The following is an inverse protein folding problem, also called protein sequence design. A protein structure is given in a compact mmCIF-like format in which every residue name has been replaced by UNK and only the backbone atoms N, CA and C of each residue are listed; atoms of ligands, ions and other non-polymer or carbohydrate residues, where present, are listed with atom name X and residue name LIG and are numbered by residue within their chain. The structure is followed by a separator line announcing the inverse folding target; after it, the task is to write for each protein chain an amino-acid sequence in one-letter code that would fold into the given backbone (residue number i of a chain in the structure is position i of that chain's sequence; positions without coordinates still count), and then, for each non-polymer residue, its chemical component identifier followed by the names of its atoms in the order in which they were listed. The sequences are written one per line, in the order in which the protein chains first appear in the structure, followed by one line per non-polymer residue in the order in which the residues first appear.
data_IF_626356676065
#
_entry.id   IF_626356676065
#
_cell.length_a   1.000
_cell.length_b   1.000
_cell.length_c   1.000
_cell.angle_alpha   90.00
_cell.angle_beta   90.00
_cell.angle_gamma   90.00
#
_symmetry.space_group_name_H-M   'P 1'
#
loop_
_entity.id
_entity.type
_entity.pdbx_description
1 polymer ?
#
# COMPACT_ATOMS: atom_id res chain seq x y z
N UNK A 1 15.05 -2.20 -10.27
CA UNK A 1 13.81 -1.44 -9.60
C UNK A 1 12.39 -1.98 -9.30
N UNK A 2 11.92 -1.80 -8.39
CA UNK A 2 10.76 -2.15 -8.31
C UNK A 2 9.55 -1.54 -9.22
N UNK A 3 9.65 -0.25 -9.27
CA UNK A 3 8.85 0.95 -9.70
C UNK A 3 8.73 0.88 -11.17
N UNK A 4 10.32 0.64 -11.82
CA UNK A 4 10.32 0.56 -13.32
C UNK A 4 9.79 -0.75 -13.81
N UNK A 5 9.47 -2.01 -13.26
CA UNK A 5 8.92 -3.32 -13.29
C UNK A 5 7.78 -3.65 -13.50
N UNK A 6 6.66 -3.01 -12.23
CA UNK A 6 5.61 -2.73 -11.79
C UNK A 6 5.14 -1.78 -12.72
N UNK A 7 3.86 -1.86 -13.38
CA UNK A 7 3.00 -1.28 -13.87
C UNK A 7 2.11 -0.45 -12.79
N UNK A 8 2.34 1.18 -12.52
CA UNK A 8 1.66 1.64 -11.63
C UNK A 8 0.28 1.25 -11.31
N UNK A 9 -0.43 0.60 -10.54
CA UNK A 9 -1.82 0.54 -10.09
C UNK A 9 -1.81 0.70 -8.94
N UNK A 10 -2.27 2.44 -8.73
CA UNK A 10 -2.46 2.75 -7.64
C UNK A 10 -3.98 3.14 -7.68
N UNK A 11 -4.72 2.48 -7.11
CA UNK A 11 -5.85 2.46 -6.59
C UNK A 11 -6.23 3.19 -5.33
N UNK A 12 -7.12 4.19 -5.68
CA UNK A 12 -7.04 4.95 -3.74
C UNK A 12 -8.82 4.96 -4.00
N UNK A 13 -9.16 5.69 -2.32
CA UNK A 13 -10.68 5.57 -1.86
C UNK A 13 -10.57 6.94 -1.11
N UNK A 14 -11.61 7.18 -0.98
CA UNK A 14 -11.80 8.60 0.08
C UNK A 14 -12.11 8.15 1.40
N UNK A 15 -12.11 8.87 2.32
CA UNK A 15 -12.14 9.06 3.64
C UNK A 15 -13.76 8.81 4.79
N UNK A 16 -14.75 8.96 3.61
CA UNK A 16 -16.16 8.99 3.22
C UNK A 16 -16.90 7.77 2.73
N UNK A 17 -15.97 7.13 1.48
CA UNK A 17 -16.39 5.94 1.35
C UNK A 17 -16.33 4.93 2.06
N UNK A 18 -17.69 4.05 1.55
CA UNK A 18 -18.09 2.73 2.86
C UNK A 18 -16.74 1.62 2.49
N UNK A 19 -16.83 0.95 3.67
CA UNK A 19 -16.12 -0.30 3.61
C UNK A 19 -16.60 -1.27 2.60
N UNK A 20 -18.00 -1.12 2.09
CA UNK A 20 -18.20 -2.05 1.27
C UNK A 20 -17.60 -1.55 -0.24
N UNK A 21 -17.68 -0.27 -0.07
CA UNK A 21 -16.94 0.61 -1.83
C UNK A 21 -15.53 0.01 -2.09
N UNK A 22 -14.66 0.12 -1.10
CA UNK A 22 -13.20 -0.15 -0.56
C UNK A 22 -13.04 -1.23 -0.98
N UNK A 23 -14.05 -2.65 -0.31
CA UNK A 23 -13.98 -3.87 -1.00
C UNK A 23 -14.39 -4.70 -2.41
N UNK A 24 -15.46 -4.06 -3.06
CA UNK A 24 -15.14 -3.95 -4.34
C UNK A 24 -14.29 -3.09 -5.20
N UNK A 25 -13.62 -2.21 -4.81
CA UNK A 25 -12.01 -1.54 -5.56
C UNK A 25 -11.05 -2.25 -5.61
N UNK A 26 -11.18 -3.00 -4.38
CA UNK A 26 -10.19 -3.87 -4.64
C UNK A 26 -10.19 -5.34 -4.78
N UNK A 27 -11.34 -5.72 -5.34
CA UNK A 27 -11.41 -6.74 -6.44
C UNK A 27 -11.37 -6.35 -7.51
N UNK A 28 -12.22 -5.42 -8.52
CA UNK A 28 -12.36 -4.71 -9.17
C UNK A 28 -10.84 -4.71 -10.33
N UNK A 29 -10.00 -4.37 -9.33
CA UNK A 29 -8.76 -3.61 -9.65
C UNK A 29 -7.16 -4.61 -8.79
N UNK A 30 -7.51 -6.23 -8.46
CA UNK A 30 -7.18 -7.19 -7.73
C UNK A 30 -6.19 -6.45 -7.38
N UNK A 31 -6.34 -5.97 -6.31
CA UNK A 31 -5.67 -5.25 -5.14
C UNK A 31 -5.77 -5.94 -3.80
N UNK A 32 -5.02 -5.46 -2.59
CA UNK A 32 -5.09 -6.18 -1.52
C UNK A 32 -5.16 -4.65 -0.41
N UNK A 33 -5.25 -3.25 -0.77
CA UNK A 33 -4.56 -2.28 -0.38
C UNK A 33 -4.94 -1.28 -1.37
N UNK A 34 -5.33 -0.39 -0.57
CA UNK A 34 -6.00 1.05 -1.18
C UNK A 34 -4.99 1.81 -0.71
N UNK A 35 -4.60 3.00 -1.58
CA UNK A 35 -4.10 4.71 -0.53
C UNK A 35 -5.33 5.25 -0.65
N UNK A 36 -6.04 5.45 1.06
CA UNK A 36 -6.84 6.52 1.55
C UNK A 36 -6.38 8.03 1.21
N UNK A 37 -7.48 8.96 0.62
CA UNK A 37 -7.16 10.50 0.35
C UNK A 37 -8.19 10.69 0.71
N UNK A 38 -7.62 12.10 1.18
CA UNK A 38 -8.50 13.42 1.68
C UNK A 38 -7.88 14.47 1.27
N UNK A 39 -8.99 15.83 1.23
CA UNK A 39 -8.51 17.06 0.99
C UNK A 39 -7.93 18.14 1.85
N UNK A 40 -6.78 18.20 1.89
CA UNK A 40 -5.87 19.04 2.37
C UNK A 40 -5.98 20.66 2.06
N UNK A 41 -6.68 21.49 2.84
CA UNK A 41 -6.74 23.04 2.23
C UNK A 41 -5.97 23.27 1.72
N UNK A 42 -4.19 22.65 1.78
CA UNK A 42 -3.20 23.83 0.67
C UNK A 42 -2.77 22.73 0.04
N UNK A 43 -2.72 21.83 0.49
CA UNK A 43 -2.14 20.43 -0.80
C UNK A 43 -3.23 19.69 -1.38
N UNK A 44 -4.16 19.65 -1.49
CA UNK A 44 -5.37 19.31 -2.54
C UNK A 44 -5.50 17.93 -2.25
N UNK A 45 -5.64 16.99 -2.77
CA UNK A 45 -5.89 15.60 -2.17
C UNK A 45 -4.35 14.82 -2.18
N UNK A 46 -4.68 14.37 -0.43
CA UNK A 46 -3.22 13.70 -0.23
C UNK A 46 -3.46 12.49 0.59
N UNK A 47 -2.61 11.56 0.46
CA UNK A 47 -2.46 10.75 0.84
C UNK A 47 -2.49 10.71 2.11
N UNK A 48 -3.38 10.01 3.00
CA UNK A 48 -3.63 9.84 4.88
C UNK A 48 -3.71 8.85 5.48
N UNK A 49 -3.57 7.46 4.54
CA UNK A 49 -3.62 6.53 5.16
C UNK A 49 -3.70 4.92 4.42
N UNK A 50 -3.81 3.53 4.26
CA UNK A 50 -3.91 2.54 3.90
C UNK A 50 -4.89 2.13 4.41
N UNK A 51 -5.93 1.23 3.17
CA UNK A 51 -6.67 0.43 3.88
C UNK A 51 -6.50 -0.79 2.70
N UNK A 52 -7.00 -2.11 3.65
CA UNK A 52 -6.76 -3.11 3.39
C UNK A 52 -7.37 -4.22 3.56
N UNK A 53 -7.10 -5.32 2.99
CA UNK A 53 -8.42 -6.69 2.60
C UNK A 53 -8.44 -6.57 4.43
N UNK A 54 -7.31 -6.66 5.25
CA UNK A 54 -7.10 -6.96 6.82
C UNK A 54 -8.53 -5.97 7.61
N UNK A 55 -8.43 -5.04 7.35
CA UNK A 55 -9.07 -3.73 7.18
C UNK A 55 -10.78 -3.85 7.43
N UNK A 56 -11.30 -4.56 5.99
CA UNK A 56 -12.22 -4.99 5.46
C UNK A 56 -12.83 -6.16 6.61
N UNK A 57 -11.91 -7.33 6.60
CA UNK A 57 -12.07 -8.62 7.57
C UNK A 57 -12.32 -8.08 8.90
N UNK A 58 -11.63 -7.22 9.68
CA UNK A 58 -11.49 -6.65 11.06
C UNK A 58 -12.65 -5.95 10.94
N UNK A 59 -13.64 -4.89 9.93
CA UNK A 59 -14.38 -4.13 9.92
C UNK A 59 -15.96 -5.33 10.45
N UNK A 60 -15.83 -6.36 9.06
CA UNK A 60 -16.80 -7.42 9.27
C UNK A 60 -16.89 -8.18 10.71
N UNK A 61 -15.49 -8.71 11.25
CA UNK A 61 -15.79 -9.42 12.31
C UNK A 61 -16.16 -8.64 13.77
N UNK A 62 -15.93 -7.40 13.64
CA UNK A 62 -16.32 -6.69 15.06
C UNK A 62 -17.44 -5.99 15.13
N UNK A 63 -18.00 -5.40 13.71
CA UNK A 63 -19.49 -5.40 13.37
C UNK A 63 -20.63 -5.91 13.01
N UNK A 64 -20.26 -7.20 12.28
CA UNK A 64 -21.32 -8.09 11.63
C UNK A 64 -21.52 -7.21 9.92
N UNK A 65 -22.59 -7.43 9.79
CA UNK A 65 -23.15 -6.74 8.32
C UNK A 65 -22.65 -5.07 8.31
N UNK A 66 -22.96 -4.69 9.83
CA UNK A 66 -22.63 -3.07 9.57
C UNK A 66 -21.84 -2.99 9.41
N UNK A 67 -20.58 -3.43 9.69
CA UNK A 67 -19.32 -3.19 9.16
C UNK A 67 -18.97 -2.59 7.86
N UNK A 68 -20.26 -3.74 6.53
CA UNK A 68 -19.87 -2.96 5.47
C UNK A 68 -20.36 -1.62 5.23
N UNK A 69 -20.94 -1.34 5.82
CA UNK A 69 -21.68 0.35 5.75
C UNK A 69 -20.58 1.37 6.48
N UNK A 70 -19.80 1.11 7.08
CA UNK A 70 -19.33 1.34 7.91
C UNK A 70 -18.13 2.48 6.55
N UNK A 71 -17.76 3.50 7.51
CA UNK A 71 -16.98 4.82 6.57
C UNK A 71 -15.44 4.44 6.90
N UNK A 72 -14.88 4.12 5.78
CA UNK A 72 -13.16 4.27 6.04
C UNK A 72 -12.50 5.10 7.11
N UNK A 73 -12.74 6.25 7.14
CA UNK A 73 -12.44 7.42 8.16
C UNK A 73 -12.42 6.76 9.46
N UNK A 74 -13.61 5.91 9.66
CA UNK A 74 -13.85 5.67 11.19
C UNK A 74 -12.47 4.12 11.47
N UNK A 75 -12.33 3.92 10.20
CA UNK A 75 -10.95 2.41 10.59
C UNK A 75 -9.71 2.73 9.98
N UNK A 76 -9.37 4.01 9.23
CA UNK A 76 -7.90 4.20 9.20
C UNK A 76 -7.28 5.08 10.29
N UNK A 77 -6.18 4.85 10.39
CA UNK A 77 -5.47 5.85 11.64
C UNK A 77 -5.00 6.90 10.47
N UNK A 78 -5.36 8.01 10.53
CA UNK A 78 -4.47 9.10 9.76
C UNK A 78 -3.16 9.58 10.26
N UNK A 79 -2.87 9.53 11.71
CA UNK A 79 -1.15 9.64 12.22
C UNK A 79 -0.02 8.35 11.76
N UNK A 80 -0.70 7.61 11.39
CA UNK A 80 0.11 6.82 11.00
C UNK A 80 0.66 6.48 9.86
N UNK A 81 0.40 6.95 8.82
CA UNK A 81 1.00 6.96 7.37
C UNK A 81 2.48 6.86 7.21
N UNK A 82 2.92 5.61 7.10
CA UNK A 82 4.47 5.25 6.99
C UNK A 82 4.50 5.03 5.37
N UNK A 83 5.05 5.90 5.09
CA UNK A 83 5.58 6.18 3.38
C UNK A 83 6.99 5.67 3.21
N UNK A 84 7.50 6.16 1.90
CA UNK A 84 8.55 6.20 0.97
C UNK A 84 8.60 6.90 -0.14
N UNK A 85 9.90 7.22 -0.69
CA UNK A 85 9.84 8.00 -1.97
C UNK A 85 10.87 6.89 -2.67
N UNK A 86 10.73 7.30 -4.27
CA UNK A 86 10.88 6.17 -5.24
C UNK A 86 12.41 6.37 -5.27
N UNK A 87 13.36 7.17 -4.75
CA UNK A 87 14.26 6.67 -4.52
C UNK A 87 15.35 5.95 -3.10
N UNK A 88 14.31 5.76 -2.09
CA UNK A 88 14.52 5.22 -1.51
C UNK A 88 15.17 3.19 -1.43
N UNK A 89 15.61 2.63 -0.98
CA UNK A 89 16.41 1.13 -1.14
C UNK A 89 15.29 -0.18 -0.66
N UNK A 90 15.32 -0.82 -1.40
CA UNK A 90 14.69 -2.11 -1.04
C UNK A 90 15.10 -2.24 0.40
N UNK A 91 16.26 -2.39 0.96
CA UNK A 91 16.20 -2.69 2.14
C UNK A 91 15.24 -2.07 3.00
N UNK A 92 15.66 -1.00 2.88
CA UNK A 92 15.10 0.91 3.82
C UNK A 92 13.74 0.70 4.02
N UNK A 93 12.87 -0.07 2.83
CA UNK A 93 11.55 -0.12 2.56
C UNK A 93 10.89 -1.68 3.60
N UNK A 94 11.78 -2.16 3.46
CA UNK A 94 11.95 -3.32 3.81
C UNK A 94 12.13 -3.07 5.50
N UNK A 95 12.90 -2.72 5.91
CA UNK A 95 13.05 -1.98 7.17
C UNK A 95 11.40 -1.39 8.09
N UNK A 96 11.13 -0.51 7.10
CA UNK A 96 9.96 0.05 7.59
C UNK A 96 8.74 -1.13 7.55
N UNK A 97 8.64 -1.80 7.09
CA UNK A 97 7.48 -2.45 6.74
C UNK A 97 8.01 -3.70 8.11
N UNK A 98 8.76 -3.76 8.46
CA UNK A 98 9.18 -4.60 9.91
C UNK A 98 9.22 -3.79 11.08
N UNK A 99 9.68 -2.87 11.08
CA UNK A 99 9.15 -1.68 12.10
C UNK A 99 7.85 -1.18 12.35
N UNK A 100 7.11 -0.92 11.30
CA UNK A 100 5.67 -0.98 11.81
C UNK A 100 4.45 -1.95 11.21
N UNK A 101 5.10 -2.68 11.40
CA UNK A 101 4.35 -4.31 11.13
C UNK A 101 3.18 -3.96 10.03
N UNK A 102 3.77 -3.62 8.81
CA UNK A 102 3.06 -3.64 7.74
C UNK A 102 3.74 -4.25 6.49
N UNK A 103 2.64 -4.36 5.39
CA UNK A 103 3.00 -5.22 4.55
C UNK A 103 3.10 -4.57 2.87
N UNK A 104 2.37 -2.87 3.11
CA UNK A 104 2.27 -2.05 2.09
C UNK A 104 2.39 -1.13 2.76
N UNK A 105 3.84 -0.25 1.51
CA UNK A 105 4.57 1.12 1.80
C UNK A 105 4.26 1.99 0.44
N UNK A 106 3.34 3.48 0.23
CA UNK A 106 2.81 3.82 -0.37
C UNK A 106 4.34 4.67 -0.92
N UNK A 107 4.07 4.70 -2.34
CA UNK A 107 5.28 5.72 -2.95
C UNK A 107 5.15 7.31 -2.99
N UNK A 108 5.56 8.14 -2.04
CA UNK A 108 5.24 9.39 -2.43
C UNK A 108 6.11 10.48 -2.63
N UNK A 109 6.01 10.80 -3.89
CA UNK A 109 7.44 11.99 -4.56
C UNK A 109 6.59 12.96 -4.71
N UNK A 110 7.54 14.52 -3.92
CA UNK A 110 6.59 15.38 -4.32
C UNK A 110 5.18 15.70 -3.98
N UNK A 111 5.12 15.40 -2.75
CA UNK A 111 3.29 14.76 -2.59
C UNK A 111 2.62 14.45 -3.12
N UNK A 112 3.01 13.45 -3.91
CA UNK A 112 1.96 12.96 -5.01
C UNK A 112 2.43 11.14 -5.43
N UNK A 113 0.86 10.86 -5.26
CA UNK A 113 1.49 8.99 -4.90
C UNK A 113 1.65 8.28 -6.66
N UNK A 114 2.85 8.03 -6.26
CA UNK A 114 3.16 6.69 -7.28
C UNK A 114 3.56 5.45 -7.57
N UNK A 115 2.81 4.86 -6.69
CA UNK A 115 2.64 4.06 -6.34
C UNK A 115 2.76 3.03 -5.13
N UNK A 116 2.54 1.69 -4.93
CA UNK A 116 2.25 1.06 -3.37
C UNK A 116 3.40 0.05 -3.54
N UNK A 117 4.21 -0.26 -2.87
CA UNK A 117 5.11 -1.49 -2.89
C UNK A 117 4.66 -2.41 -1.84
N UNK A 118 4.53 -4.00 -1.90
CA UNK A 118 3.77 -4.29 -1.20
C UNK A 118 4.90 -5.42 -0.68
N UNK A 119 4.99 -5.97 0.33
CA UNK A 119 5.98 -7.14 0.77
C UNK A 119 6.36 -7.81 0.11
N UNK A 120 5.04 -8.55 -0.71
CA UNK A 120 5.27 -9.42 -1.82
C UNK A 120 6.17 -9.19 -3.03
N UNK A 121 5.92 -7.86 -3.75
CA UNK A 121 7.00 -7.25 -4.63
C UNK A 121 8.44 -7.07 -3.89
N UNK A 122 8.67 -7.03 -2.59
CA UNK A 122 9.70 -7.01 -2.09
C UNK A 122 10.53 -8.41 -2.02
N UNK A 123 9.97 -9.18 -1.80
CA UNK A 123 10.36 -10.50 -2.17
C UNK A 123 10.55 -11.37 -3.21
N UNK A 124 9.48 -11.12 -4.57
CA UNK A 124 10.23 -11.27 -6.12
C UNK A 124 11.80 -10.65 -5.82
N UNK A 125 11.86 -9.20 -5.76
CA UNK A 125 13.03 -8.60 -6.29
C UNK A 125 14.50 -9.17 -5.54
N UNK A 126 14.00 -9.25 -4.27
CA UNK A 126 15.56 -10.01 -3.72
C UNK A 126 16.02 -11.22 -4.70
N UNK A 127 14.60 -12.27 -4.60
CA UNK A 127 14.95 -13.25 -5.44
C UNK A 127 15.71 -13.23 -6.76
N UNK A 128 15.10 -12.11 -7.52
CA UNK A 128 15.67 -11.61 -8.68
C UNK A 128 17.01 -11.51 -8.57
N UNK A 129 17.55 -10.50 -7.91
CA UNK A 129 18.93 -10.43 -6.99
C UNK A 129 19.50 -11.47 -6.97
N UNK A 130 19.16 -12.39 -6.08
CA UNK A 130 20.05 -13.32 -5.81
C UNK A 130 19.93 -14.33 -7.19
N UNK A 131 19.11 -14.60 -7.67
CA UNK A 131 19.33 -15.30 -9.07
C UNK A 131 20.54 -14.21 -9.89
N UNK A 132 20.09 -13.08 -10.35
CA UNK A 132 21.12 -12.59 -10.74
C UNK A 132 22.86 -12.65 -10.14
N UNK A 133 22.57 -12.51 -9.25
CA UNK A 133 24.27 -12.95 -8.80
C UNK A 133 24.74 -14.32 -8.49
N UNK A 134 23.76 -15.19 -8.47
CA UNK A 134 24.07 -16.31 -8.83
C UNK A 134 24.81 -17.05 -10.31
N UNK A 135 24.19 -16.21 -11.36
CA UNK A 135 24.63 -16.10 -12.61
C UNK A 135 25.58 -15.63 -13.13
N UNK A 136 26.04 -14.41 -12.18
CA UNK A 136 26.96 -13.45 -12.42
C UNK A 136 28.22 -14.10 -11.82
N UNK A 137 28.04 -15.08 -10.64
CA UNK A 137 29.18 -15.99 -9.68
C UNK A 137 29.70 -17.38 -10.05
N UNK A 138 29.29 -17.47 -10.79
CA UNK A 138 29.67 -18.82 -11.59
C UNK A 138 30.84 -18.63 -12.98
N UNK A 139 31.61 -19.23 -12.26
CA UNK A 139 33.02 -19.06 -13.34
C UNK A 139 32.70 -19.54 -14.51
N UNK A 140 33.22 -19.15 -15.51
CA UNK A 140 33.24 -19.72 -16.99
C UNK A 140 33.76 -20.82 -16.96
#
# INVERSE_FOLDING_TARGET
DILRKKTPRVATVRMNETVAIAAQLMRASNISALVVKDVVRTEGNTAVGMFTERDVVRAIAEHGAAGAGMKVSQLVSVQQLVSCTSSDTLEHIRHLMTKHHIRHVPVIDNYSLIGVVSMRDIAAAFDEETAASKKDAVPA
#
